data_IF_128620651902
#
_entry.id   IF_128620651902
#
_cell.length_a   1.000
_cell.length_b   1.000
_cell.length_c   1.000
_cell.angle_alpha   90.00
_cell.angle_beta   90.00
_cell.angle_gamma   90.00
#
_symmetry.space_group_name_H-M   'P 1'
#
loop_
_entity.id
_entity.type
_entity.pdbx_description
1 polymer ?
#
# COMPACT_ATOMS: atom_id res chain seq x y z
N UNK A 1 -21.46 -6.58 -4.75
CA UNK A 1 -20.75 -6.13 -3.46
C UNK A 1 -20.43 -4.75 -3.32
N UNK A 2 -19.79 -3.95 -4.52
CA UNK A 2 -19.61 -2.88 -4.16
C UNK A 2 -18.12 -2.03 -3.09
N UNK A 3 -16.89 -2.98 -3.78
CA UNK A 3 -16.25 -2.91 -2.43
C UNK A 3 -15.22 -1.50 -2.76
N UNK A 4 -15.52 -0.68 -3.32
CA UNK A 4 -14.99 0.74 -3.68
C UNK A 4 -15.94 1.84 -2.80
N UNK A 5 -17.06 1.10 -2.78
CA UNK A 5 -18.29 1.85 -1.77
C UNK A 5 -18.89 1.58 -0.87
N UNK A 6 -18.86 0.33 -1.02
CA UNK A 6 -19.42 -0.01 0.97
C UNK A 6 -18.80 -0.14 1.92
N UNK A 7 -19.44 0.95 2.59
CA UNK A 7 -18.78 1.38 3.80
C UNK A 7 -17.93 0.10 4.67
N UNK A 8 -18.84 -1.19 4.41
CA UNK A 8 -18.18 -2.30 5.36
C UNK A 8 -16.89 -2.87 5.10
N UNK A 9 -16.49 -2.43 4.12
CA UNK A 9 -15.07 -2.51 3.48
C UNK A 9 -14.22 -1.59 4.79
N UNK A 10 -14.05 -0.39 5.03
CA UNK A 10 -13.18 0.50 5.41
C UNK A 10 -13.50 0.08 7.03
N UNK A 11 -14.96 -0.18 7.56
CA UNK A 11 -15.19 -0.93 9.04
C UNK A 11 -15.01 -2.17 9.13
N UNK A 12 -14.27 -2.99 8.54
CA UNK A 12 -13.86 -4.30 8.66
C UNK A 12 -11.83 -4.29 9.66
N UNK A 13 -11.61 -3.69 8.63
CA UNK A 13 -10.33 -2.89 9.08
C UNK A 13 -10.28 -1.78 10.05
N UNK A 14 -11.13 -1.42 10.46
CA UNK A 14 -11.73 -0.54 12.02
C UNK A 14 -11.85 -1.55 12.70
N UNK A 15 -12.34 -2.64 12.93
CA UNK A 15 -12.80 -3.40 13.59
C UNK A 15 -11.74 -4.51 13.81
N UNK A 16 -10.82 -4.84 12.57
CA UNK A 16 -9.89 -6.13 12.76
C UNK A 16 -8.71 -5.52 12.70
N UNK A 17 -8.00 -5.15 11.56
CA UNK A 17 -6.69 -4.89 11.10
C UNK A 17 -6.12 -3.54 11.72
N UNK A 18 -6.69 -2.90 12.31
CA UNK A 18 -6.66 -1.35 13.07
C UNK A 18 -5.98 -1.83 14.52
N UNK A 19 -7.09 -2.78 15.32
CA UNK A 19 -7.11 -3.54 16.33
C UNK A 19 -5.50 -4.45 16.58
N UNK A 20 -5.18 -4.82 15.54
CA UNK A 20 -4.06 -6.15 15.35
C UNK A 20 -2.86 -5.78 15.24
N UNK A 21 -2.84 -4.06 14.45
CA UNK A 21 -1.89 -3.55 14.45
C UNK A 21 -1.48 -2.89 15.75
N UNK A 22 -2.49 -2.75 16.03
CA UNK A 22 -2.38 -1.54 17.52
C UNK A 22 -1.67 -2.31 18.66
N UNK A 23 -2.30 -3.86 18.86
CA UNK A 23 -1.76 -4.91 19.62
C UNK A 23 -0.61 -4.87 19.67
N UNK A 24 0.14 -5.46 18.07
CA UNK A 24 1.08 -6.02 17.62
C UNK A 24 2.40 -4.61 18.01
N UNK A 25 1.77 -3.93 17.96
CA UNK A 25 2.53 -2.99 17.88
C UNK A 25 2.82 -2.09 19.45
N UNK A 26 2.42 -2.57 20.22
CA UNK A 26 1.99 -2.42 22.00
C UNK A 26 1.36 -0.50 21.43
N UNK A 27 1.05 -0.05 20.48
CA UNK A 27 0.26 0.79 20.31
C UNK A 27 1.50 1.74 19.98
N UNK A 28 2.99 1.32 19.71
CA UNK A 28 3.98 2.14 19.65
C UNK A 28 4.12 2.70 18.20
N UNK A 29 2.93 2.25 17.42
CA UNK A 29 3.00 2.69 15.74
C UNK A 29 3.01 3.76 15.78
N UNK A 30 3.88 4.90 14.57
CA UNK A 30 4.30 6.07 14.34
C UNK A 30 3.69 6.52 12.82
N UNK A 31 4.07 5.32 12.25
CA UNK A 31 3.70 5.95 10.53
C UNK A 31 2.82 4.46 9.91
N UNK A 32 1.17 4.31 9.51
CA UNK A 32 1.34 3.47 8.63
C UNK A 32 1.54 3.51 7.02
N UNK A 33 1.58 3.29 6.43
CA UNK A 33 2.02 3.17 5.21
C UNK A 33 1.38 1.99 4.50
N UNK A 34 0.03 2.18 3.55
CA UNK A 34 -1.00 1.26 2.64
C UNK A 34 -0.99 1.59 1.30
N UNK A 35 -1.09 1.14 0.40
CA UNK A 35 -1.13 0.50 -0.87
C UNK A 35 -2.65 0.88 -1.14
N UNK A 36 -3.23 1.27 -1.81
CA UNK A 36 -4.65 2.63 -2.01
C UNK A 36 -5.25 1.92 -3.43
N UNK A 37 -5.88 0.32 -3.21
CA UNK A 37 -6.67 -0.10 -3.90
C UNK A 37 -7.98 0.47 -3.71
N UNK A 38 -9.18 0.19 -2.68
CA UNK A 38 -10.27 0.33 -2.69
C UNK A 38 -10.38 1.64 -1.46
N UNK A 39 -9.09 1.60 -0.69
CA UNK A 39 -8.74 2.94 0.04
C UNK A 39 -9.75 2.51 1.79
N UNK A 40 -9.72 1.39 1.92
CA UNK A 40 -10.62 0.36 2.92
C UNK A 40 -9.25 0.09 4.24
N UNK A 41 -8.34 -0.72 3.57
CA UNK A 41 -7.60 -1.09 4.99
C UNK A 41 -6.39 0.52 5.18
N UNK A 42 -6.42 1.91 4.65
CA UNK A 42 -5.61 2.71 5.07
C UNK A 42 -6.84 3.67 6.13
N UNK A 43 -7.79 3.83 5.06
CA UNK A 43 -9.05 4.52 6.45
C UNK A 43 -9.39 3.75 7.31
N UNK A 44 -9.72 2.17 7.18
CA UNK A 44 -10.44 2.04 8.74
C UNK A 44 -9.66 2.07 9.34
N UNK A 45 -8.10 1.47 9.36
CA UNK A 45 -6.99 1.19 9.68
C UNK A 45 -6.41 2.49 10.65
N UNK A 46 -6.37 3.90 10.27
CA UNK A 46 -5.94 4.98 10.35
C UNK A 46 -7.31 5.97 11.53
N UNK A 47 -8.62 5.20 11.02
CA UNK A 47 -9.58 5.82 12.05
C UNK A 47 -9.85 5.33 13.44
N UNK A 48 -9.61 4.08 13.70
CA UNK A 48 -9.02 3.23 14.51
C UNK A 48 -8.34 3.80 15.47
N UNK A 49 -6.71 4.16 15.03
CA UNK A 49 -5.78 4.50 15.54
C UNK A 49 -5.68 6.05 15.85
N UNK A 50 -6.34 7.11 15.00
CA UNK A 50 -6.35 8.50 15.02
C UNK A 50 -7.31 8.76 16.12
N UNK A 51 -8.70 8.11 15.59
CA UNK A 51 -9.99 8.52 16.67
C UNK A 51 -10.34 7.68 17.59
N UNK A 52 -9.87 6.02 17.62
CA UNK A 52 -10.21 5.12 18.72
C UNK A 52 -9.35 5.67 19.78
N UNK A 53 -7.96 5.12 19.48
CA UNK A 53 -7.09 5.79 20.23
C UNK A 53 -6.64 6.68 20.51
N UNK A 54 -6.81 7.83 20.14
CA UNK A 54 -6.11 9.32 19.81
C UNK A 54 -4.99 9.75 19.90
N UNK A 55 -4.37 8.38 18.90
CA UNK A 55 -3.00 8.21 18.75
C UNK A 55 -2.83 9.11 17.25
N UNK A 56 -1.97 10.30 17.18
CA UNK A 56 -1.88 10.67 16.04
C UNK A 56 -0.40 9.99 15.38
N UNK A 57 -0.38 9.47 14.46
CA UNK A 57 0.15 8.83 13.32
C UNK A 57 -0.08 9.63 12.04
N UNK A 58 1.19 9.32 11.22
CA UNK A 58 1.50 9.71 10.26
C UNK A 58 0.92 8.48 8.87
N UNK A 59 -0.34 8.78 8.32
CA UNK A 59 -1.39 8.27 7.36
C UNK A 59 -0.44 7.86 6.31
N UNK A 60 0.27 7.15 5.56
CA UNK A 60 0.70 7.24 4.08
C UNK A 60 0.12 6.52 3.08
N UNK A 61 -0.33 7.17 1.91
CA UNK A 61 -1.17 6.62 0.72
C UNK A 61 -0.38 5.99 -0.33
N UNK A 62 0.01 4.75 -0.50
CA UNK A 62 0.88 4.82 -1.72
C UNK A 62 0.16 4.78 -3.14
N UNK A 63 0.44 4.95 -4.50
CA UNK A 63 -0.45 5.05 -5.24
C UNK A 63 0.62 4.89 -6.33
N UNK A 64 0.31 4.59 -7.42
CA UNK A 64 1.73 4.45 -8.94
C UNK A 64 1.58 5.49 -9.22
N UNK A 65 2.84 6.37 -9.49
CA UNK A 65 3.55 7.14 -9.40
C UNK A 65 3.12 7.53 -11.38
N UNK A 66 2.69 6.40 -12.20
CA UNK A 66 2.21 6.55 -13.46
C UNK A 66 0.32 6.93 -13.41
N UNK A 67 -0.02 6.82 -12.22
CA UNK A 67 -1.37 7.35 -12.47
C UNK A 67 -1.63 8.03 -10.54
N UNK A 68 -1.27 9.11 -10.54
CA UNK A 68 -0.83 9.49 -9.30
C UNK A 68 -2.11 10.54 -9.18
N UNK A 69 -3.67 9.75 -8.85
CA UNK A 69 -5.07 10.31 -8.74
C UNK A 69 -5.28 10.86 -7.39
N UNK A 70 -4.47 10.30 -6.34
CA UNK A 70 -4.91 10.69 -4.80
C UNK A 70 -3.95 12.15 -4.94
N UNK A 71 -2.69 12.12 -5.38
CA UNK A 71 -2.10 13.09 -5.24
C UNK A 71 -2.87 14.56 -6.40
N UNK A 72 -2.95 14.00 -7.24
CA UNK A 72 -3.63 15.12 -7.88
C UNK A 72 -5.16 15.74 -7.29
N UNK A 73 -5.91 14.91 -6.46
CA UNK A 73 -6.96 14.92 -6.14
C UNK A 73 -6.82 15.86 -5.09
N UNK A 74 -5.72 15.78 -3.72
CA UNK A 74 -5.58 16.20 -2.72
C UNK A 74 -4.70 18.00 -3.19
N UNK A 75 -4.08 17.93 -4.28
CA UNK A 75 -3.57 19.20 -4.52
C UNK A 75 -4.78 20.07 -5.25
N UNK A 76 -5.89 19.08 -5.57
CA UNK A 76 -7.39 20.31 -6.40
C UNK A 76 -7.08 20.16 -7.93
N UNK A 77 -5.86 19.08 -8.97
CA UNK A 77 -5.78 19.09 -9.76
C UNK A 77 -6.76 18.05 -10.47
N UNK A 78 -6.85 18.27 -11.81
CA UNK A 78 -7.90 17.39 -12.47
C UNK A 78 -7.22 16.15 -12.39
N UNK A 79 -7.52 15.01 -12.20
CA UNK A 79 -7.59 13.59 -12.48
C UNK A 79 -7.27 13.19 -13.90
N UNK A 80 -6.20 12.69 -13.60
CA UNK A 80 -6.09 12.04 -15.41
C UNK A 80 -4.73 10.30 -15.18
N UNK A 81 -5.78 9.37 -14.65
CA UNK A 81 -5.28 8.28 -14.59
C UNK A 81 -4.58 7.46 -15.54
N UNK A 82 -3.30 6.61 -15.74
CA UNK A 82 -2.86 6.05 -16.50
C UNK A 82 -2.64 4.99 -16.46
N UNK A 83 -2.61 3.86 -17.69
CA UNK A 83 -1.79 2.40 -17.14
C UNK A 83 -0.31 2.39 -16.22
N UNK A 84 -0.94 1.75 -15.31
CA UNK A 84 0.64 1.02 -14.87
C UNK A 84 0.45 -0.73 -14.37
N UNK A 85 1.60 -1.20 -13.70
CA UNK A 85 1.63 -2.86 -13.98
C UNK A 85 1.52 -3.14 -12.26
N UNK A 86 1.12 -2.31 -11.54
CA UNK A 86 1.17 -2.33 -9.71
C UNK A 86 -0.33 -2.80 -9.75
N UNK A 87 -1.14 -4.05 -10.11
CA UNK A 87 -2.08 -4.77 -9.71
C UNK A 87 -2.53 -4.38 -7.95
N UNK A 88 -3.50 -4.36 -7.98
CA UNK A 88 -4.07 -4.40 -6.52
C UNK A 88 -4.46 -2.79 -6.06
N UNK A 89 -3.64 -1.72 -6.50
CA UNK A 89 -3.76 -0.79 -6.35
C UNK A 89 -3.74 0.45 -7.43
N UNK A 90 -3.97 1.46 -7.25
CA UNK A 90 -4.50 2.60 -8.01
C UNK A 90 -5.30 2.53 -9.30
N UNK A 91 -6.62 2.35 -8.61
CA UNK A 91 -8.13 2.23 -9.35
C UNK A 91 -8.09 3.21 -10.23
N UNK A 92 -7.14 4.28 -10.76
CA UNK A 92 -7.61 5.45 -11.55
C UNK A 92 -8.74 6.37 -11.37
N UNK A 93 -9.37 6.21 -10.45
CA UNK A 93 -10.20 7.06 -9.93
C UNK A 93 -10.08 7.59 -8.17
N UNK A 94 -10.95 8.35 -7.29
CA UNK A 94 -10.84 8.32 -5.84
C UNK A 94 -12.31 7.39 -5.33
N UNK A 95 -11.49 6.09 -4.75
CA UNK A 95 -12.51 5.26 -4.46
C UNK A 95 -13.39 5.94 -3.31
N UNK A 96 -15.27 5.40 -2.88
CA UNK A 96 -16.05 6.15 -2.49
C UNK A 96 -15.78 5.94 -0.90
N UNK A 97 -14.52 4.58 -0.86
CA UNK A 97 -14.41 4.11 0.64
C UNK A 97 -12.93 5.15 0.83
N UNK A 98 -12.28 5.38 0.17
CA UNK A 98 -10.92 6.45 0.98
C UNK A 98 -11.19 7.81 1.28
N UNK A 99 -11.20 7.58 2.40
CA UNK A 99 -10.82 9.49 3.62
C UNK A 99 -9.79 9.86 2.95
N UNK A 100 -9.85 10.87 1.91
CA UNK A 100 -8.73 11.94 1.87
C UNK A 100 -8.49 12.61 3.11
N UNK A 101 -9.61 13.26 3.95
CA UNK A 101 -8.78 14.10 4.95
C UNK A 101 -8.19 13.24 6.10
N UNK A 102 -7.87 11.87 6.28
CA UNK A 102 -7.41 11.11 6.64
C UNK A 102 -5.62 10.70 6.48
N UNK A 103 -5.89 11.19 5.25
CA UNK A 103 -3.95 11.67 4.59
C UNK A 103 -3.45 12.28 4.60
N UNK A 104 -2.60 11.56 5.47
CA UNK A 104 -1.51 12.90 5.62
C UNK A 104 0.19 13.12 4.67
N UNK A 105 0.23 11.84 3.72
CA UNK A 105 1.45 11.64 2.78
C UNK A 105 0.87 10.99 1.85
N UNK A 106 1.26 11.27 0.28
CA UNK A 106 1.45 10.22 -0.87
C UNK A 106 2.46 9.72 -1.21
N UNK A 107 2.97 8.65 -1.66
CA UNK A 107 4.07 8.59 -1.84
C UNK A 107 3.49 7.49 -3.66
N UNK A 108 4.26 8.33 -4.36
CA UNK A 108 4.05 7.57 -5.33
C UNK A 108 5.05 6.67 -5.90
N UNK A 109 4.79 5.43 -6.17
CA UNK A 109 5.91 3.88 -6.68
C UNK A 109 5.98 3.86 -8.17
N UNK A 110 6.81 4.15 -9.30
CA UNK A 110 6.81 3.21 -10.05
C UNK A 110 6.80 2.03 -10.33
N UNK A 111 6.19 1.09 -11.74
CA UNK A 111 5.84 -0.19 -11.90
C UNK A 111 7.06 -1.21 -11.34
N UNK A 112 8.11 -0.32 -11.85
CA UNK A 112 9.50 -0.88 -11.99
C UNK A 112 10.23 -1.22 -10.62
N UNK A 113 9.89 0.22 -9.96
CA UNK A 113 10.58 -0.18 -8.68
C UNK A 113 9.70 -1.01 -7.55
N UNK A 114 8.40 -1.03 -7.83
CA UNK A 114 7.58 -1.82 -7.22
C UNK A 114 8.01 -3.26 -7.64
N UNK A 115 8.04 -4.06 -8.64
CA UNK A 115 8.38 -5.14 -9.07
C UNK A 115 9.90 -5.80 -8.41
N UNK A 116 10.64 -5.16 -8.34
CA UNK A 116 12.07 -5.15 -8.10
C UNK A 116 12.07 -4.79 -6.26
N UNK A 117 11.38 -4.45 -5.98
CA UNK A 117 11.27 -4.75 -4.47
C UNK A 117 10.63 -5.82 -4.05
N UNK A 118 9.39 -6.25 -4.87
CA UNK A 118 8.93 -7.54 -4.69
C UNK A 118 10.30 -8.90 -5.16
N UNK A 119 10.47 -8.79 -5.61
CA UNK A 119 11.83 -9.89 -5.99
C UNK A 119 12.81 -9.79 -5.07
N UNK A 120 13.11 -8.26 -4.23
CA UNK A 120 14.27 -8.36 -3.13
C UNK A 120 13.36 -8.87 -1.91
N UNK A 121 12.37 -8.82 -1.68
CA UNK A 121 11.60 -9.43 -0.74
C UNK A 121 11.43 -11.13 -0.39
N UNK A 122 11.67 -11.15 -1.77
CA UNK A 122 11.48 -12.81 -2.09
C UNK A 122 13.00 -13.32 -1.64
N UNK A 123 14.24 -12.77 -2.77
CA UNK A 123 15.75 -13.32 -2.28
C UNK A 123 16.39 -12.69 -0.98
N UNK A 124 15.35 -11.39 -0.41
CA UNK A 124 16.60 -11.20 0.84
C UNK A 124 15.93 -11.93 1.63
N UNK A 125 14.70 -11.62 2.07
CA UNK A 125 13.86 -11.87 3.35
C UNK A 125 12.81 -13.16 3.49
N UNK A 126 12.99 -13.86 2.09
CA UNK A 126 12.01 -15.08 1.63
C UNK A 126 10.32 -15.06 1.92
N UNK A 127 10.08 -13.46 1.42
CA UNK A 127 8.78 -13.35 1.52
C UNK A 127 8.28 -13.44 0.01
N UNK A 128 7.00 -14.41 -0.05
CA UNK A 128 6.66 -14.58 -1.37
C UNK A 128 5.84 -12.98 -1.98
N UNK A 129 6.01 -12.01 -2.18
CA UNK A 129 5.75 -10.42 -2.06
C UNK A 129 4.85 -10.66 -3.51
N UNK A 130 3.94 -10.12 -3.43
CA UNK A 130 3.41 -9.52 -5.05
C UNK A 130 3.61 -7.73 -5.31
N UNK A 131 3.46 -7.57 -6.02
CA UNK A 131 3.57 -6.39 -7.11
C UNK A 131 3.63 -5.31 -6.42
N UNK A 132 2.01 -5.07 -5.47
CA UNK A 132 1.52 -4.23 -5.12
C UNK A 132 2.46 -3.94 -3.38
N UNK A 133 2.56 -4.94 -2.66
CA UNK A 133 3.41 -5.63 -1.49
C UNK A 133 5.16 -5.12 -1.74
N UNK A 134 5.62 -5.07 -3.16
CA UNK A 134 7.06 -3.94 -3.23
C UNK A 134 6.63 -2.51 -3.43
N UNK A 135 5.62 -2.34 -3.95
CA UNK A 135 5.20 -0.33 -3.84
C UNK A 135 5.07 -0.19 -2.25
N UNK A 136 4.20 -0.98 -1.30
CA UNK A 136 4.45 -0.71 0.05
C UNK A 136 5.45 -0.49 0.85
N UNK A 137 6.67 -1.32 0.27
CA UNK A 137 7.90 -1.20 0.99
C UNK A 137 8.64 -0.41 0.67
N UNK A 138 8.65 -0.23 -1.13
CA UNK A 138 9.46 1.20 -1.49
C UNK A 138 9.07 2.51 -0.68
N UNK A 139 7.60 2.55 -0.59
CA UNK A 139 6.89 3.71 0.02
C UNK A 139 7.54 3.52 1.61
N UNK A 140 7.46 2.82 2.23
CA UNK A 140 7.91 2.35 3.76
C UNK A 140 9.62 2.85 3.84
N UNK A 141 10.50 2.51 2.62
CA UNK A 141 11.84 2.39 2.95
C UNK A 141 11.62 3.90 2.52
N UNK A 142 10.96 5.02 1.52
CA UNK A 142 11.67 6.17 1.66
C UNK A 142 10.96 7.29 2.91
N UNK A 143 9.80 6.93 3.55
CA UNK A 143 9.66 7.26 4.90
C UNK A 143 10.51 7.07 5.60
N UNK A 144 11.57 5.92 6.01
CA UNK A 144 12.13 5.76 7.05
C UNK A 144 13.75 6.42 6.53
N UNK A 145 13.78 6.58 5.76
CA UNK A 145 14.91 8.04 4.92
C UNK A 145 14.91 9.29 5.59
N UNK A 146 13.57 9.50 6.22
CA UNK A 146 13.60 11.07 5.93
C UNK A 146 13.61 11.23 7.91
N UNK A 147 14.60 12.55 7.75
CA UNK A 147 15.34 12.67 9.47
C UNK A 147 13.70 12.46 10.56
N UNK A 148 12.89 13.12 9.98
CA UNK A 148 11.82 13.35 10.90
C UNK A 148 10.72 12.00 11.42
N UNK A 149 11.09 10.88 10.60
CA UNK A 149 10.88 9.47 11.26
C UNK A 149 12.65 8.70 11.23
N UNK A 150 13.06 9.20 11.77
CA UNK A 150 13.88 8.51 12.35
C UNK A 150 14.07 8.15 14.37
N UNK A 151 14.27 6.62 14.23
CA UNK A 151 13.86 6.10 15.70
C UNK A 151 12.57 5.80 15.35
N UNK A 152 11.32 6.11 14.19
CA UNK A 152 9.75 6.06 14.41
C UNK A 152 9.48 4.51 14.22
N UNK A 153 8.07 3.99 14.67
CA UNK A 153 7.97 2.90 14.30
C UNK A 153 6.61 2.90 13.01
N UNK A 154 7.68 2.22 11.91
CA UNK A 154 6.65 1.97 10.49
C UNK A 154 5.85 0.69 10.11
N UNK A 155 4.93 0.49 10.34
CA UNK A 155 4.03 -0.22 9.63
C UNK A 155 3.41 -0.19 8.19
N UNK A 156 3.76 -1.30 7.79
CA UNK A 156 3.48 -1.24 6.45
C UNK A 156 2.61 -2.48 5.86
N UNK A 157 1.61 -2.43 5.13
CA UNK A 157 0.87 -3.61 5.07
C UNK A 157 1.51 -3.96 3.43
N UNK A 158 1.61 -5.47 3.37
CA UNK A 158 1.73 -6.68 1.96
C UNK A 158 0.41 -7.33 1.60
N UNK A 159 -0.23 -6.60 0.88
CA UNK A 159 -1.49 -6.75 0.34
C UNK A 159 -1.71 -7.92 -0.82
N UNK A 160 -0.33 -8.31 -1.22
CA UNK A 160 -0.43 -9.21 -2.55
C UNK A 160 0.50 -10.40 -2.19
N UNK A 161 0.44 -11.97 -2.77
CA UNK A 161 1.44 -12.60 -2.81
C UNK A 161 1.62 -12.88 -4.10
N UNK A 162 2.97 -13.58 -4.10
CA UNK A 162 3.61 -13.89 -5.48
C UNK A 162 3.20 -14.82 -6.46
N UNK A 163 2.78 -15.36 -5.57
CA UNK A 163 2.10 -16.38 -6.48
C UNK A 163 1.13 -16.49 -7.67
N UNK A 164 0.15 -15.49 -8.04
CA UNK A 164 -0.92 -14.53 -8.43
C UNK A 164 -0.40 -14.00 -9.75
N UNK A 165 1.13 -13.87 -9.48
CA UNK A 165 1.91 -12.95 -10.40
C UNK A 165 3.15 -13.58 -11.22
N UNK A 166 3.12 -15.31 -11.10
CA UNK A 166 3.57 -16.34 -12.43
C UNK A 166 4.22 -15.63 -13.55
N UNK A 167 3.03 -15.57 -14.17
CA UNK A 167 3.10 -15.09 -15.49
C UNK A 167 2.85 -13.85 -15.92
N UNK A 168 4.04 -12.91 -15.31
CA UNK A 168 3.63 -11.61 -15.43
C UNK A 168 5.02 -10.79 -15.56
N UNK A 169 5.65 -10.16 -15.38
CA UNK A 169 6.59 -9.03 -15.27
C UNK A 169 7.35 -9.32 -13.83
N UNK A 170 7.01 -9.75 -13.08
CA UNK A 170 7.52 -10.00 -11.50
C UNK A 170 8.24 -11.48 -11.57
N UNK A 171 7.68 -12.27 -12.61
CA UNK A 171 8.72 -13.44 -12.64
C UNK A 171 9.34 -13.88 -13.94
N UNK A 172 9.28 -12.82 -14.89
CA UNK A 172 10.13 -12.67 -15.77
C UNK A 172 11.50 -12.83 -15.89
N UNK A 173 12.09 -13.13 -16.77
CA UNK A 173 13.58 -13.77 -16.84
C UNK A 173 13.94 -14.70 -15.44
N UNK A 174 13.65 -14.64 -14.40
CA UNK A 174 13.53 -15.82 -13.44
C UNK A 174 13.38 -17.20 -14.10
N UNK A 175 12.75 -17.71 -14.66
CA UNK A 175 12.52 -19.40 -14.83
C UNK A 175 13.66 -19.13 -16.44
N UNK A 176 13.94 -20.46 -16.18
CA UNK A 176 15.05 -21.23 -17.63
C UNK A 176 13.74 -21.33 -18.58
N UNK A 177 14.16 -21.89 -20.21
CA UNK A 177 13.28 -22.48 -20.80
C UNK A 177 12.73 -23.66 -20.76
N UNK A 178 13.72 -24.47 -19.73
CA UNK A 178 13.06 -25.89 -19.28
C UNK A 178 12.23 -25.88 -18.36
N UNK A 179 12.21 -24.61 -17.10
CA UNK A 179 11.55 -24.29 -16.09
C UNK A 179 10.17 -23.84 -17.02
N UNK A 180 9.99 -22.82 -17.90
CA UNK A 180 8.85 -22.69 -18.50
C UNK A 180 7.90 -23.66 -19.03
N UNK A 181 8.55 -25.12 -19.73
CA UNK A 181 7.74 -25.92 -20.35
C UNK A 181 7.53 -27.13 -19.28
N UNK A 182 7.08 -27.07 -18.17
CA UNK A 182 6.30 -27.92 -17.40
C UNK A 182 4.48 -27.08 -16.81
#
# INVERSE_FOLDING_TARGET
LQQFNNPANPQIHEKTTGPEIWDATDGEIDVLVAGVGTGGTITGTSRYIKGEKGKAITSVAVEPAESPVIAQALAGEEIQPAPHKIQGIGAGFIPGNLDLDIIDRVEPVTSEEAIEMARRLMEEEGILAGISSGAAVVAANRIAELPEFEGKTIVTILPSSGERYLSTALFAGIFTEKENQQ
#
